data_IF_912949206522
#
_entry.id   IF_912949206522
#
_cell.length_a   1.000
_cell.length_b   1.000
_cell.length_c   1.000
_cell.angle_alpha   90.00
_cell.angle_beta   90.00
_cell.angle_gamma   90.00
#
_symmetry.space_group_name_H-M   'P 1'
#
loop_
_entity.id
_entity.type
_entity.pdbx_description
1 polymer ?
#
# COMPACT_ATOMS: atom_id res chain seq x y z
N UNK A 1 -17.96 -42.94 9.27
CA UNK A 1 -17.92 -41.30 8.95
C UNK A 1 -16.57 -40.80 9.15
N UNK A 2 -15.85 -40.30 7.78
CA UNK A 2 -14.70 -39.36 7.78
C UNK A 2 -14.41 -38.23 7.92
N UNK A 3 -14.04 -37.40 8.99
CA UNK A 3 -13.95 -35.96 8.55
C UNK A 3 -13.02 -35.55 8.27
N UNK A 4 -13.12 -34.45 6.91
CA UNK A 4 -11.99 -33.56 6.32
C UNK A 4 -11.80 -32.63 7.14
N UNK A 5 -10.51 -32.90 7.53
CA UNK A 5 -9.45 -31.34 7.45
C UNK A 5 -9.48 -30.28 6.55
N UNK A 6 -10.02 -29.39 6.74
CA UNK A 6 -9.24 -28.73 5.64
C UNK A 6 -8.00 -28.33 5.65
N UNK A 7 -7.08 -28.00 5.26
CA UNK A 7 -5.81 -28.24 4.94
C UNK A 7 -5.82 -26.32 4.41
N UNK A 8 -5.34 -25.78 5.12
CA UNK A 8 -5.37 -24.27 4.73
C UNK A 8 -3.94 -24.05 4.77
N UNK A 9 -3.51 -23.96 3.06
CA UNK A 9 -2.19 -23.99 2.68
C UNK A 9 -1.84 -22.49 2.62
N UNK A 10 -0.42 -22.68 4.07
CA UNK A 10 0.47 -21.73 4.24
C UNK A 10 1.01 -21.79 2.89
N UNK A 11 1.22 -20.69 1.96
CA UNK A 11 1.72 -20.27 0.88
C UNK A 11 2.82 -19.74 1.72
N UNK A 12 3.99 -20.37 1.54
CA UNK A 12 5.96 -20.51 1.60
C UNK A 12 5.64 -20.19 0.19
N UNK A 13 6.12 -18.93 -0.42
CA UNK A 13 6.74 -19.01 -1.62
C UNK A 13 7.72 -17.37 -1.59
N UNK A 14 8.65 -18.42 -1.22
CA UNK A 14 10.34 -16.94 -1.85
C UNK A 14 10.14 -16.94 -3.37
N UNK A 15 9.22 -15.73 -3.76
CA UNK A 15 9.86 -15.39 -5.22
C UNK A 15 10.41 -13.78 -5.29
N UNK A 16 11.17 -13.10 -5.72
CA UNK A 16 11.16 -12.19 -5.96
C UNK A 16 10.30 -11.58 -6.91
N UNK A 17 9.19 -11.14 -7.02
CA UNK A 17 8.69 -11.16 -8.23
C UNK A 17 7.59 -9.58 -7.68
N UNK A 18 8.46 -8.40 -7.85
CA UNK A 18 8.11 -6.99 -7.94
C UNK A 18 6.66 -7.16 -7.06
N UNK A 19 6.66 -7.32 -5.68
CA UNK A 19 5.63 -7.29 -5.03
C UNK A 19 5.36 -5.62 -4.35
N UNK A 20 4.01 -5.26 -5.26
CA UNK A 20 3.59 -4.19 -5.92
C UNK A 20 3.42 -4.09 -3.76
N UNK A 21 3.83 -2.65 -3.78
CA UNK A 21 4.29 -2.01 -2.30
C UNK A 21 2.86 -1.48 -1.90
N UNK A 22 2.13 -2.46 -1.59
CA UNK A 22 1.18 -2.14 0.18
C UNK A 22 1.84 -1.11 0.87
N UNK A 23 0.82 -0.31 1.02
CA UNK A 23 0.98 0.79 2.07
C UNK A 23 0.05 0.30 3.37
N UNK A 24 -0.79 -0.64 3.39
CA UNK A 24 -1.22 -1.66 4.26
C UNK A 24 -0.48 -2.84 4.54
N UNK A 25 -0.58 -2.88 5.69
CA UNK A 25 0.34 -4.14 6.24
C UNK A 25 -0.76 -5.16 6.72
N UNK A 26 -0.22 -6.30 6.84
CA UNK A 26 -0.81 -7.34 7.27
C UNK A 26 -1.21 -7.84 8.55
N UNK A 27 -0.39 -6.67 9.84
CA UNK A 27 -1.11 -6.65 10.74
C UNK A 27 -2.20 -5.13 11.19
N UNK A 28 -2.38 -4.29 10.14
CA UNK A 28 -3.36 -3.25 9.85
C UNK A 28 -4.77 -3.15 9.63
N UNK A 29 -4.17 -4.21 8.58
CA UNK A 29 -5.59 -5.17 7.57
C UNK A 29 -6.43 -6.20 8.83
N UNK A 30 -5.34 -6.98 9.27
CA UNK A 30 -5.96 -7.26 10.83
C UNK A 30 -6.36 -6.93 11.88
N UNK A 31 -6.39 -5.87 11.97
CA UNK A 31 -6.83 -5.05 12.91
C UNK A 31 -8.05 -4.32 12.67
N UNK A 32 -8.33 -4.11 11.57
CA UNK A 32 -9.58 -3.72 10.50
C UNK A 32 -10.80 -4.87 10.43
N UNK A 33 -10.23 -5.71 9.89
CA UNK A 33 -11.22 -6.83 9.67
C UNK A 33 -11.80 -7.71 11.00
N UNK A 34 -10.92 -7.39 12.16
CA UNK A 34 -11.00 -7.76 14.10
C UNK A 34 -12.02 -6.28 14.35
N UNK A 35 -11.97 -4.92 13.78
CA UNK A 35 -12.99 -3.94 14.08
C UNK A 35 -13.99 -3.41 14.51
N UNK A 36 -15.26 -4.91 14.17
CA UNK A 36 -16.28 -4.52 14.44
C UNK A 36 -17.64 -3.76 13.35
N UNK A 37 -16.23 -3.20 12.73
CA UNK A 37 -17.14 -2.53 11.49
C UNK A 37 -17.72 -2.83 10.26
N UNK A 38 -18.83 -2.08 9.62
CA UNK A 38 -18.76 -2.76 8.75
C UNK A 38 -18.56 -2.55 7.30
N UNK A 39 -18.56 -3.14 6.30
CA UNK A 39 -18.01 -3.32 5.24
C UNK A 39 -17.39 -1.94 4.66
N UNK A 40 -18.35 -0.87 4.78
CA UNK A 40 -17.86 0.33 3.89
C UNK A 40 -17.32 0.92 4.76
N UNK A 41 -17.46 0.75 6.32
CA UNK A 41 -16.21 1.65 7.17
C UNK A 41 -14.97 0.97 6.72
N UNK A 42 -14.85 -0.67 7.24
CA UNK A 42 -13.20 -1.02 7.06
C UNK A 42 -12.96 -0.69 5.51
N UNK A 43 -13.69 -0.20 4.46
CA UNK A 43 -13.11 -0.11 2.99
C UNK A 43 -12.77 1.40 3.73
N UNK A 44 -13.07 2.38 4.12
CA UNK A 44 -12.60 3.70 4.51
C UNK A 44 -11.27 3.82 5.59
N UNK A 45 -11.51 2.55 6.30
CA UNK A 45 -10.29 2.51 7.45
C UNK A 45 -9.41 1.88 7.13
N UNK A 46 -9.45 0.76 5.90
CA UNK A 46 -8.05 0.74 5.03
C UNK A 46 -7.65 1.64 4.65
N UNK A 47 -8.32 2.32 3.40
CA UNK A 47 -8.12 3.49 3.01
C UNK A 47 -7.26 4.78 3.72
N UNK A 48 -7.69 5.41 4.91
CA UNK A 48 -7.35 6.15 5.81
C UNK A 48 -5.80 5.89 6.37
N UNK A 49 -6.04 4.15 6.80
CA UNK A 49 -4.20 3.99 7.28
C UNK A 49 -3.69 3.86 6.07
N UNK A 50 -4.23 3.64 4.59
CA UNK A 50 -2.95 2.89 3.63
C UNK A 50 -2.41 4.92 3.58
N UNK A 51 -3.00 5.73 3.36
CA UNK A 51 -2.88 7.40 3.32
C UNK A 51 -2.16 7.65 4.49
N UNK A 52 -2.13 7.09 5.79
CA UNK A 52 -1.42 7.68 6.86
C UNK A 52 0.10 7.17 6.69
N UNK A 53 0.03 5.70 6.26
CA UNK A 53 1.40 5.47 5.33
C UNK A 53 2.32 5.83 4.89
N UNK A 54 1.27 6.03 3.32
CA UNK A 54 2.10 6.91 2.49
C UNK A 54 2.46 8.52 2.89
N UNK A 55 1.62 8.93 3.88
CA UNK A 55 1.80 10.52 4.03
C UNK A 55 3.64 10.26 5.13
N UNK A 56 3.57 9.44 5.74
CA UNK A 56 4.96 8.85 6.47
C UNK A 56 6.03 8.79 5.66
N UNK A 57 6.21 7.77 4.99
CA UNK A 57 6.85 8.05 3.24
C UNK A 57 7.40 9.48 3.07
N UNK A 58 6.07 9.98 2.39
CA UNK A 58 6.70 11.24 1.70
C UNK A 58 7.77 11.84 2.59
N UNK A 59 6.90 12.52 4.21
CA UNK A 59 7.54 13.14 5.51
C UNK A 59 8.93 12.49 5.29
N UNK A 60 9.26 11.30 5.47
CA UNK A 60 10.75 10.87 5.55
C UNK A 60 11.67 10.98 4.17
N UNK A 61 11.03 10.72 2.69
CA UNK A 61 11.65 11.70 1.88
C UNK A 61 12.21 12.62 1.67
N UNK A 62 11.02 13.60 1.96
CA UNK A 62 11.13 15.09 2.03
C UNK A 62 12.36 16.07 3.48
N UNK A 63 12.44 14.86 4.32
CA UNK A 63 12.55 15.50 5.31
C UNK A 63 12.39 16.50 6.36
N UNK A 64 10.83 16.50 6.52
CA UNK A 64 10.10 17.28 7.10
C UNK A 64 9.08 16.86 8.00
N UNK A 65 8.70 17.34 8.78
CA UNK A 65 8.07 16.45 10.14
C UNK A 65 6.73 16.17 9.26
N UNK A 66 5.48 15.38 9.31
CA UNK A 66 4.44 15.21 8.79
C UNK A 66 3.60 15.98 9.02
N UNK A 67 3.36 16.81 10.32
CA UNK A 67 2.57 18.14 10.52
C UNK A 67 2.83 19.55 9.51
N UNK A 68 3.83 19.08 8.57
CA UNK A 68 4.13 20.03 8.02
C UNK A 68 3.84 19.93 6.40
N UNK A 69 3.53 18.44 6.21
CA UNK A 69 2.53 17.93 4.88
C UNK A 69 1.46 18.78 4.70
N UNK A 70 1.40 19.45 3.17
CA UNK A 70 0.34 20.34 3.09
C UNK A 70 0.44 20.03 1.35
N UNK A 71 -1.06 20.22 0.97
CA UNK A 71 -1.45 20.24 -0.56
C UNK A 71 -0.49 20.47 -1.72
N UNK A 72 0.61 21.93 -1.34
CA UNK A 72 1.20 22.05 -2.27
C UNK A 72 2.84 20.68 -2.05
N UNK A 73 3.43 20.73 -0.85
CA UNK A 73 4.25 19.87 -1.04
C UNK A 73 3.71 18.31 -1.21
N UNK A 74 2.36 17.96 -0.85
CA UNK A 74 2.45 16.85 -1.53
C UNK A 74 1.89 16.44 -3.31
N UNK A 75 1.24 17.84 -4.06
CA UNK A 75 1.57 17.82 -5.16
C UNK A 75 2.88 17.92 -5.44
N UNK A 76 3.98 18.58 -4.93
CA UNK A 76 5.08 18.17 -5.75
C UNK A 76 5.81 16.66 -5.72
N UNK A 77 5.78 16.53 -4.06
CA UNK A 77 6.24 14.93 -4.02
C UNK A 77 5.91 14.13 -5.03
N UNK A 78 4.34 13.98 -5.32
CA UNK A 78 3.61 13.32 -6.79
C UNK A 78 4.47 13.34 -7.76
N UNK A 79 4.75 14.67 -8.68
CA UNK A 79 5.16 15.20 -9.50
C UNK A 79 6.81 14.12 -9.47
N UNK A 80 7.72 14.46 -8.63
CA UNK A 80 8.66 14.16 -8.23
C UNK A 80 8.51 12.61 -8.75
N UNK A 81 7.93 12.16 -7.72
CA UNK A 81 7.90 10.38 -7.60
C UNK A 81 7.47 9.66 -9.13
N UNK A 82 6.20 10.86 -9.97
CA UNK A 82 6.17 10.15 -10.93
C UNK A 82 6.78 10.11 -11.83
N UNK A 83 8.05 11.47 -12.17
CA UNK A 83 8.89 11.58 -13.15
C UNK A 83 10.11 10.20 -12.51
N UNK A 84 10.49 10.12 -11.38
CA UNK A 84 11.30 9.22 -11.03
C UNK A 84 10.63 7.44 -11.79
N UNK A 85 9.41 7.32 -11.64
CA UNK A 85 8.92 6.02 -12.23
C UNK A 85 9.36 6.10 -14.08
N UNK A 86 9.19 7.53 -14.49
CA UNK A 86 8.88 7.27 -15.66
C UNK A 86 10.96 7.41 -16.18
N UNK A 87 11.96 7.51 -15.35
CA UNK A 87 12.85 7.04 -15.52
C UNK A 87 13.34 5.85 -15.08
N UNK A 88 13.35 4.82 -13.66
CA UNK A 88 13.31 3.78 -13.83
C UNK A 88 12.18 3.33 -12.38
N UNK A 89 11.17 2.65 -13.43
CA UNK A 89 10.33 2.22 -13.17
C UNK A 89 10.03 1.49 -11.47
N UNK A 90 11.32 0.98 -10.77
CA UNK A 90 11.20 0.37 -9.67
C UNK A 90 11.71 1.67 -8.56
N UNK A 91 11.92 2.85 -9.19
CA UNK A 91 12.63 3.83 -8.77
C UNK A 91 11.54 4.55 -7.65
N UNK A 92 10.40 4.96 -8.41
CA UNK A 92 9.10 5.39 -7.86
C UNK A 92 8.28 4.75 -6.30
N UNK A 93 8.38 5.35 -5.52
CA UNK A 93 7.48 5.03 -4.34
C UNK A 93 6.00 4.62 -4.77
N UNK A 94 5.54 5.00 -5.72
CA UNK A 94 4.38 4.71 -6.78
C UNK A 94 4.45 4.28 -7.46
N UNK A 95 4.38 2.61 -7.84
CA UNK A 95 4.46 1.82 -8.82
C UNK A 95 2.95 1.89 -9.16
N UNK A 96 2.56 2.93 -9.70
CA UNK A 96 1.64 2.87 -10.86
C UNK A 96 1.85 1.58 -12.26
N UNK A 97 1.35 0.49 -11.78
CA UNK A 97 2.47 -0.74 -12.36
C UNK A 97 1.78 -0.31 -14.15
N UNK A 98 2.71 -0.70 -15.11
CA UNK A 98 2.41 -0.71 -16.20
C UNK A 98 0.71 -1.77 -16.56
N UNK A 99 -0.14 -0.68 -16.74
CA UNK A 99 -1.55 -1.39 -17.29
C UNK A 99 -1.55 -2.39 -18.52
N UNK A 100 -0.49 -3.57 -18.17
CA UNK A 100 -0.72 -4.92 -19.30
C UNK A 100 -2.09 -5.49 -18.98
N UNK A 101 -3.11 -4.36 -19.54
CA UNK A 101 -4.36 -4.66 -19.39
C UNK A 101 -4.21 -4.38 -21.26
N UNK A 102 -4.02 -5.17 -21.78
CA UNK A 102 -3.71 -5.44 -23.28
C UNK A 102 -5.20 -5.59 -23.83
N UNK A 103 -5.99 -4.77 -24.32
CA UNK A 103 -6.92 -4.57 -24.98
C UNK A 103 -7.02 -5.89 -26.22
#
# INVERSE_FOLDING_TARGET
MKMKMVVVKAAKGEEEKSERRSFLSLEEAGLVDISGLSPHEKFLCRLTISSLNLLKVISEQEGVPIEELNAGRLCDWFLKDKLKGEQDPDSAVLQWGDSGFGI
#
